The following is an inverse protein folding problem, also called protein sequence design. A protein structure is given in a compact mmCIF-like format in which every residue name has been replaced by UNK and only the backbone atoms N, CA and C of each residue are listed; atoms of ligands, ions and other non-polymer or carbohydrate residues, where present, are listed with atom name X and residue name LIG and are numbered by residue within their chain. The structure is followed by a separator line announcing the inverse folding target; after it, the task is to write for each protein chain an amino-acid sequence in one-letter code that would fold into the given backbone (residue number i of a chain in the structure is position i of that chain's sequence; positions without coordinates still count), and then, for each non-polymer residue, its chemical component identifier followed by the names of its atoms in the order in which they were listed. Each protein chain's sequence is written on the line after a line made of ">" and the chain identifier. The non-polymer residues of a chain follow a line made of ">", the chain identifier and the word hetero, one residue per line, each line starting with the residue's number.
data_IF_144811884319
#
_entry.id   IF_144811884319
#
_cell.length_a   1.000
_cell.length_b   1.000
_cell.length_c   1.000
_cell.angle_alpha   90.00
_cell.angle_beta   90.00
_cell.angle_gamma   90.00
#
_symmetry.space_group_name_H-M   'P 1'
#
loop_
_entity.id
_entity.type
_entity.pdbx_description
1 polymer ?
#
# COMPACT_ATOMS: atom_id res chain seq x y z
N UNK A 1 15.91 -17.91 -11.46
CA UNK A 1 14.44 -18.01 -11.18
C UNK A 1 13.93 -17.41 -10.16
N UNK A 2 12.80 -16.98 -10.33
CA UNK A 2 12.74 -15.73 -9.14
C UNK A 2 11.58 -16.61 -8.47
N UNK A 3 11.96 -16.89 -7.10
CA UNK A 3 10.60 -18.09 -6.34
C UNK A 3 9.72 -16.73 -6.00
N UNK A 4 8.40 -18.16 -6.26
CA UNK A 4 6.91 -17.52 -6.44
C UNK A 4 6.78 -16.44 -5.58
N UNK A 5 7.32 -15.27 -5.50
CA UNK A 5 6.63 -14.04 -4.35
C UNK A 5 4.83 -14.74 -3.83
N UNK A 6 4.85 -14.99 -2.69
CA UNK A 6 4.37 -15.66 -1.63
C UNK A 6 2.50 -14.22 -1.81
N UNK A 7 1.56 -14.66 -2.49
CA UNK A 7 0.31 -13.59 -2.62
C UNK A 7 0.55 -12.07 -1.77
N UNK A 8 0.98 -12.49 -0.39
CA UNK A 8 1.10 -11.50 0.18
C UNK A 8 2.04 -10.36 0.00
N UNK A 9 3.23 -10.45 -0.56
CA UNK A 9 4.09 -9.92 -0.92
C UNK A 9 3.80 -9.41 -2.16
N UNK A 10 3.09 -9.98 -3.18
CA UNK A 10 2.16 -9.04 -4.33
C UNK A 10 1.67 -7.72 -3.46
N UNK A 11 0.73 -7.98 -2.59
CA UNK A 11 -0.10 -7.18 -1.87
C UNK A 11 0.72 -6.40 -1.52
N UNK A 12 1.38 -6.46 -0.47
CA UNK A 12 2.45 -5.87 0.24
C UNK A 12 2.95 -4.56 -0.84
N UNK A 13 3.73 -5.21 -2.10
CA UNK A 13 4.24 -4.77 -2.97
C UNK A 13 3.52 -3.39 -3.72
N UNK A 14 1.98 -4.40 -3.99
CA UNK A 14 0.99 -3.38 -4.44
C UNK A 14 0.80 -1.82 -3.83
N UNK A 15 0.79 -1.98 -2.42
CA UNK A 15 0.26 -1.00 -1.21
C UNK A 15 1.55 0.20 -1.34
N UNK A 16 2.63 -0.21 -1.29
CA UNK A 16 3.60 0.54 -1.63
C UNK A 16 3.82 1.17 -2.70
N UNK A 17 3.85 0.31 -3.96
CA UNK A 17 3.28 1.05 -5.10
C UNK A 17 2.27 2.44 -5.41
N UNK A 18 1.45 1.89 -4.42
CA UNK A 18 0.29 3.04 -4.44
C UNK A 18 0.51 4.30 -3.39
N UNK A 19 1.51 3.77 -1.93
CA UNK A 19 1.44 4.71 -1.29
C UNK A 19 2.54 5.64 -2.18
N UNK A 20 3.88 5.08 -2.46
CA UNK A 20 4.42 6.12 -3.21
C UNK A 20 4.08 7.33 -3.95
N UNK A 21 3.27 6.57 -5.06
CA UNK A 21 2.60 7.04 -6.10
C UNK A 21 1.34 8.09 -5.43
N UNK A 22 0.73 8.27 -4.54
CA UNK A 22 -0.27 8.84 -3.76
C UNK A 22 0.90 10.22 -2.84
N UNK A 23 2.04 10.01 -2.52
CA UNK A 23 2.70 10.30 -1.26
C UNK A 23 3.47 12.02 -2.33
N UNK A 24 3.83 11.33 -4.01
CA UNK A 24 4.41 12.03 -4.79
C UNK A 24 3.41 13.02 -5.79
N UNK A 25 1.98 12.89 -5.69
CA UNK A 25 1.34 13.22 -6.56
C UNK A 25 0.47 14.32 -5.57
N UNK A 26 0.19 13.71 -4.07
CA UNK A 26 -0.74 14.75 -3.18
C UNK A 26 0.12 14.95 -1.93
N UNK A 27 1.47 14.69 -1.64
CA UNK A 27 2.38 14.88 -0.50
C UNK A 27 2.00 14.21 0.89
N UNK A 28 2.49 13.82 1.81
CA UNK A 28 2.20 12.81 2.84
C UNK A 28 1.39 13.30 4.23
N UNK A 29 0.61 14.89 4.15
CA UNK A 29 -0.63 15.01 4.89
C UNK A 29 -1.53 14.70 4.61
N UNK A 30 -1.70 14.69 2.88
CA UNK A 30 -3.38 14.68 2.57
C UNK A 30 -3.26 13.25 1.94
N UNK A 31 -2.37 12.78 1.95
CA UNK A 31 -2.38 11.04 1.77
C UNK A 31 -3.04 10.59 3.10
N UNK A 32 -4.17 9.53 2.37
CA UNK A 32 -4.51 8.46 4.03
C UNK A 32 -4.35 7.05 3.53
N UNK A 33 -4.16 6.11 4.30
CA UNK A 33 -4.51 4.45 4.31
C UNK A 33 -5.80 4.21 3.53
N UNK A 34 -6.33 5.08 3.27
CA UNK A 34 -8.43 4.21 2.66
C UNK A 34 -7.91 4.41 1.29
N UNK A 35 -6.75 6.08 0.31
CA UNK A 35 -6.74 6.25 -0.58
C UNK A 35 -5.63 5.45 -0.80
N UNK A 36 -4.65 4.97 -0.57
CA UNK A 36 -3.65 3.59 -0.80
C UNK A 36 -4.30 2.65 -0.89
N UNK A 37 -5.22 1.95 0.17
CA UNK A 37 -5.37 1.18 -0.03
C UNK A 37 -6.20 1.03 -1.98
N UNK A 38 -7.35 1.92 -1.54
CA UNK A 38 -8.06 2.26 -3.11
C UNK A 38 -7.02 2.08 -4.51
N UNK A 39 -5.97 2.92 -4.49
CA UNK A 39 -5.29 2.66 -5.60
C UNK A 39 -4.40 1.07 -5.72
N UNK A 40 -3.94 0.60 -4.53
CA UNK A 40 -3.71 -0.60 -4.50
C UNK A 40 -4.92 -1.67 -4.81
N UNK A 41 -5.88 -1.75 -4.97
CA UNK A 41 -7.07 -2.27 -5.37
C UNK A 41 -7.16 -3.46 -4.09
N UNK A 42 -6.45 -2.71 -3.26
CA UNK A 42 -7.12 -3.68 -1.97
C UNK A 42 -7.75 -3.27 -0.51
N UNK A 43 -8.42 -4.10 0.29
CA UNK A 43 -9.18 -3.59 1.39
C UNK A 43 -8.19 -3.04 2.01
N UNK A 44 -8.82 -1.72 3.20
CA UNK A 44 -8.32 -0.70 4.03
C UNK A 44 -7.83 -1.85 5.22
N UNK A 45 -8.08 -2.90 5.61
CA UNK A 45 -8.05 -4.27 6.54
C UNK A 45 -6.63 -4.51 5.92
N UNK A 46 -6.67 -5.50 4.51
CA UNK A 46 -5.11 -5.55 4.01
C UNK A 46 -4.13 -4.37 4.19
N UNK A 47 -4.51 -3.45 4.12
CA UNK A 47 -3.42 -2.28 4.55
C UNK A 47 -3.15 -2.22 5.46
N UNK A 48 -3.70 -1.98 6.98
CA UNK A 48 -3.56 -1.83 8.13
C UNK A 48 -3.08 -3.45 8.59
N UNK A 49 -3.35 -4.60 8.08
CA UNK A 49 -2.56 -5.83 8.37
C UNK A 49 -1.47 -5.85 7.58
N UNK A 50 -0.76 -4.97 6.68
CA UNK A 50 0.65 -5.24 6.48
C UNK A 50 1.39 -3.94 6.96
N UNK A 51 0.78 -2.22 7.31
CA UNK A 51 1.00 -1.36 7.80
C UNK A 51 0.21 -0.99 8.49
N UNK A 52 0.34 -0.67 10.11
CA UNK A 52 -0.68 -0.60 10.79
C UNK A 52 -0.98 1.41 11.08
N UNK A 53 0.18 2.13 10.20
CA UNK A 53 -0.33 3.45 10.33
C UNK A 53 0.44 3.85 8.87
N UNK A 54 0.39 4.80 8.53
CA UNK A 54 0.82 6.00 6.97
C UNK A 54 2.14 6.23 7.17
N UNK A 55 3.05 5.62 8.75
CA UNK A 55 4.26 6.24 8.85
C UNK A 55 5.25 5.21 8.71
N UNK A 56 4.88 4.07 9.05
CA UNK A 56 5.58 2.64 8.64
C UNK A 56 5.98 2.17 7.37
#
# INVERSE_FOLDING_TARGET
>A
MTAPMRLTDQKREAIVLAAIAEFGDRGFEITSMDRIAARAEVSKRTVYNHFPSKEE
#
